data_IF_708082812516
#
_entry.id   IF_708082812516
#
_cell.length_a   1.000
_cell.length_b   1.000
_cell.length_c   1.000
_cell.angle_alpha   90.00
_cell.angle_beta   90.00
_cell.angle_gamma   90.00
#
_symmetry.space_group_name_H-M   'P 1'
#
loop_
_entity.id
_entity.type
_entity.pdbx_description
1 polymer ?
#
# COMPACT_ATOMS: atom_id res chain seq x y z
N UNK A 1 -24.75 -25.53 -60.82
CA UNK A 1 -26.32 -25.61 -61.02
C UNK A 1 -26.53 -26.76 -59.84
N UNK A 2 -28.16 -25.55 -59.06
CA UNK A 2 -28.96 -26.25 -58.29
C UNK A 2 -28.87 -27.87 -57.76
N UNK A 3 -29.27 -28.37 -56.25
CA UNK A 3 -30.02 -27.69 -55.68
C UNK A 3 -29.97 -28.19 -53.96
N UNK A 4 -30.18 -27.62 -52.76
CA UNK A 4 -31.52 -27.59 -51.99
C UNK A 4 -31.62 -28.49 -50.84
N UNK A 5 -31.07 -28.37 -49.92
CA UNK A 5 -32.04 -28.45 -48.98
C UNK A 5 -31.57 -28.31 -47.60
N UNK A 6 -31.98 -26.97 -46.91
CA UNK A 6 -32.87 -26.48 -45.94
C UNK A 6 -32.95 -27.45 -44.82
N UNK A 7 -32.69 -26.49 -43.47
CA UNK A 7 -33.28 -26.84 -42.22
C UNK A 7 -32.39 -25.45 -41.54
N UNK A 8 -32.93 -24.69 -41.28
CA UNK A 8 -32.58 -23.45 -39.99
C UNK A 8 -33.72 -22.59 -40.15
N UNK A 9 -34.24 -22.57 -38.85
CA UNK A 9 -34.99 -21.90 -37.99
C UNK A 9 -35.73 -20.65 -38.40
N UNK A 10 -36.77 -20.49 -38.31
CA UNK A 10 -37.51 -19.68 -38.56
C UNK A 10 -37.80 -18.96 -36.72
N UNK A 11 -37.31 -17.45 -36.77
CA UNK A 11 -38.25 -16.28 -36.29
C UNK A 11 -37.94 -14.80 -36.74
N UNK A 12 -38.82 -14.27 -36.46
CA UNK A 12 -39.09 -12.86 -37.12
C UNK A 12 -37.99 -11.86 -36.80
N UNK A 13 -37.70 -10.97 -37.67
CA UNK A 13 -36.79 -9.56 -37.72
C UNK A 13 -37.75 -8.42 -37.27
N UNK A 14 -37.84 -7.65 -36.07
CA UNK A 14 -38.15 -6.50 -35.96
C UNK A 14 -37.31 -5.54 -35.32
N UNK A 15 -37.38 -4.83 -36.85
CA UNK A 15 -36.16 -3.15 -36.92
C UNK A 15 -37.26 -2.28 -35.74
N UNK A 16 -36.39 -1.97 -34.41
CA UNK A 16 -37.08 -0.90 -34.10
C UNK A 16 -35.72 -0.09 -34.03
N UNK A 17 -35.90 1.15 -34.82
CA UNK A 17 -34.71 2.48 -34.32
C UNK A 17 -35.19 2.90 -33.00
N UNK A 18 -34.57 2.74 -31.54
CA UNK A 18 -34.89 3.23 -30.67
C UNK A 18 -34.31 4.47 -30.62
N UNK A 19 -35.49 5.57 -30.43
CA UNK A 19 -35.41 7.19 -30.34
C UNK A 19 -34.67 7.33 -29.41
N UNK A 20 -33.55 7.48 -29.60
CA UNK A 20 -32.33 8.26 -28.63
C UNK A 20 -33.37 9.45 -28.32
N UNK A 21 -33.99 9.59 -26.59
CA UNK A 21 -34.18 10.89 -26.11
C UNK A 21 -33.81 12.09 -26.47
N UNK A 22 -34.33 13.05 -27.54
CA UNK A 22 -33.67 14.56 -27.47
C UNK A 22 -33.47 15.09 -26.00
N UNK A 23 -33.49 14.75 -25.34
CA UNK A 23 -33.28 15.15 -23.85
C UNK A 23 -31.44 14.69 -23.52
N UNK A 24 -31.79 13.43 -24.02
CA UNK A 24 -30.62 12.98 -23.52
C UNK A 24 -29.17 13.54 -24.68
N UNK A 25 -29.55 13.81 -25.60
CA UNK A 25 -28.14 14.26 -26.32
C UNK A 25 -28.79 15.92 -26.62
N UNK A 26 -29.57 16.46 -26.17
CA UNK A 26 -29.23 18.10 -24.99
C UNK A 26 -28.61 17.89 -23.55
N UNK A 27 -28.39 16.66 -22.72
CA UNK A 27 -27.60 16.74 -22.20
C UNK A 27 -26.51 16.38 -22.21
N UNK A 28 -25.71 15.63 -23.09
CA UNK A 28 -24.73 15.29 -23.77
C UNK A 28 -23.77 16.42 -24.04
N UNK A 29 -24.85 17.29 -25.35
CA UNK A 29 -24.58 18.72 -25.92
C UNK A 29 -24.16 19.71 -24.83
N UNK A 30 -24.97 19.71 -23.62
CA UNK A 30 -25.06 20.57 -22.85
C UNK A 30 -23.53 20.44 -21.95
N UNK A 31 -23.72 19.12 -21.64
CA UNK A 31 -21.85 18.61 -20.91
C UNK A 31 -20.70 18.98 -21.81
N UNK A 32 -20.75 18.71 -22.90
CA UNK A 32 -19.43 18.99 -23.74
C UNK A 32 -19.54 20.90 -23.75
N UNK A 33 -20.71 21.22 -23.81
CA UNK A 33 -20.66 23.28 -23.80
C UNK A 33 -20.04 23.85 -22.47
N UNK A 34 -20.75 23.12 -21.39
CA UNK A 34 -20.17 23.78 -20.17
C UNK A 34 -18.80 23.75 -20.00
N UNK A 35 -17.47 24.07 -20.93
CA UNK A 35 -16.06 24.59 -20.42
C UNK A 35 -15.96 25.28 -19.07
N UNK A 36 -15.51 24.66 -18.58
CA UNK A 36 -14.50 25.62 -17.23
C UNK A 36 -14.95 26.92 -17.59
N UNK A 37 -14.45 27.75 -18.36
CA UNK A 37 -15.08 29.25 -18.91
C UNK A 37 -16.32 29.53 -18.19
N UNK A 38 -17.11 29.16 -18.08
CA UNK A 38 -18.61 29.75 -17.55
C UNK A 38 -19.03 29.39 -16.40
N UNK A 39 -18.00 28.69 -15.53
CA UNK A 39 -18.66 28.53 -13.75
C UNK A 39 -18.50 29.82 -12.94
N UNK A 40 -19.68 30.57 -13.38
CA UNK A 40 -19.92 31.16 -11.98
C UNK A 40 -19.16 31.43 -10.78
N UNK A 41 -18.51 32.16 -10.06
CA UNK A 41 -17.84 32.12 -9.25
C UNK A 41 -19.47 32.37 -7.47
N UNK A 42 -19.17 32.04 -6.67
CA UNK A 42 -19.99 32.12 -5.36
C UNK A 42 -20.70 33.46 -5.23
N UNK A 43 -20.09 34.21 -5.81
CA UNK A 43 -20.35 35.47 -5.22
C UNK A 43 -21.72 35.87 -6.16
N UNK A 44 -21.71 35.07 -7.17
CA UNK A 44 -22.88 35.49 -8.53
C UNK A 44 -24.52 35.33 -8.09
N UNK A 45 -25.23 36.02 -8.22
CA UNK A 45 -26.60 36.74 -8.49
C UNK A 45 -26.69 35.64 -9.11
N UNK A 46 -27.74 34.78 -8.72
CA UNK A 46 -28.69 33.67 -9.63
C UNK A 46 -29.70 33.93 -10.12
N UNK A 47 -30.54 35.13 -9.51
CA UNK A 47 -32.13 36.08 -10.04
C UNK A 47 -33.10 34.44 -10.02
N UNK A 48 -33.03 33.70 -9.13
CA UNK A 48 -34.13 32.56 -9.03
C UNK A 48 -35.13 32.75 -8.35
N UNK A 49 -34.95 34.09 -7.36
CA UNK A 49 -36.53 34.58 -6.79
C UNK A 49 -36.93 35.72 -7.11
N UNK A 50 -38.15 35.77 -7.23
CA UNK A 50 -38.93 37.22 -8.01
C UNK A 50 -38.50 38.67 -6.63
N UNK A 51 -38.06 37.91 -5.70
CA UNK A 51 -38.34 38.83 -4.64
C UNK A 51 -36.90 39.03 -3.77
N UNK A 52 -36.32 38.58 -4.18
CA UNK A 52 -34.56 38.95 -3.52
C UNK A 52 -33.91 37.80 -4.53
N UNK A 53 -32.58 38.53 -4.86
CA UNK A 53 -31.46 38.03 -5.48
C UNK A 53 -30.77 36.97 -4.45
N UNK A 54 -30.77 35.84 -4.67
CA UNK A 54 -29.70 34.40 -3.91
C UNK A 54 -28.79 34.47 -4.70
N UNK A 55 -27.38 34.74 -4.17
CA UNK A 55 -26.07 34.11 -4.41
C UNK A 55 -25.99 32.75 -4.38
N UNK A 56 -25.08 32.48 -5.58
CA UNK A 56 -24.41 30.98 -5.48
C UNK A 56 -23.97 30.34 -4.06
N UNK A 57 -23.29 31.49 -3.63
CA UNK A 57 -22.92 30.91 -1.59
C UNK A 57 -23.90 30.86 -0.93
N UNK A 58 -25.33 31.41 -0.81
CA UNK A 58 -25.90 31.71 -0.07
C UNK A 58 -26.45 30.29 -0.88
N UNK A 59 -27.53 29.82 -1.89
CA UNK A 59 -28.02 28.56 -2.26
C UNK A 59 -26.67 27.41 -1.59
N UNK A 60 -25.50 27.89 -1.50
CA UNK A 60 -24.45 26.32 -1.28
C UNK A 60 -24.75 26.15 0.05
N UNK A 61 -25.21 27.47 0.96
CA UNK A 61 -24.52 27.40 2.48
C UNK A 61 -25.79 26.67 2.38
N UNK A 62 -27.20 27.04 2.34
CA UNK A 62 -28.89 26.08 2.45
C UNK A 62 -28.01 24.62 2.23
N UNK A 63 -27.59 24.65 1.05
CA UNK A 63 -27.56 22.94 0.95
C UNK A 63 -26.73 22.51 1.50
N UNK A 64 -25.43 22.49 1.90
CA UNK A 64 -24.73 22.57 2.73
C UNK A 64 -25.37 22.16 4.41
N UNK A 65 -25.98 22.83 4.76
CA UNK A 65 -26.84 22.58 6.09
C UNK A 65 -27.73 21.41 5.89
N UNK A 66 -28.30 21.23 4.32
CA UNK A 66 -29.41 20.35 4.44
C UNK A 66 -28.91 18.71 4.31
N UNK A 67 -27.49 18.81 3.20
CA UNK A 67 -26.66 17.52 3.45
C UNK A 67 -26.07 17.16 3.99
N UNK A 68 -26.04 17.92 5.38
CA UNK A 68 -24.97 18.05 6.82
C UNK A 68 -26.21 16.98 7.10
N UNK A 69 -27.83 17.78 7.41
CA UNK A 69 -29.00 16.43 7.83
C UNK A 69 -28.89 15.38 7.66
N UNK A 70 -29.19 14.98 6.12
CA UNK A 70 -29.01 13.66 5.38
C UNK A 70 -27.56 12.76 5.70
N UNK A 71 -26.25 13.68 6.30
CA UNK A 71 -24.79 12.86 6.25
C UNK A 71 -24.40 12.57 5.09
N UNK A 72 -24.59 13.71 4.04
CA UNK A 72 -24.13 12.65 2.40
C UNK A 72 -22.46 13.51 2.66
N UNK A 73 -21.69 12.16 2.76
CA UNK A 73 -20.58 13.39 3.17
C UNK A 73 -19.54 14.01 1.74
N UNK A 74 -20.02 13.36 0.99
CA UNK A 74 -19.20 13.04 -0.41
C UNK A 74 -19.29 14.93 -0.70
N UNK A 75 -21.25 15.15 -1.07
CA UNK A 75 -21.32 16.88 -1.00
C UNK A 75 -20.87 17.66 0.43
N UNK A 76 -21.18 17.40 1.34
CA UNK A 76 -20.31 18.40 2.21
C UNK A 76 -18.49 18.67 2.15
N UNK A 77 -18.13 17.75 1.61
CA UNK A 77 -16.52 18.13 1.37
C UNK A 77 -16.39 18.87 -0.34
N UNK A 78 -17.35 18.39 -1.12
CA UNK A 78 -17.36 19.18 -2.58
C UNK A 78 -17.74 21.00 -2.06
N UNK A 79 -19.03 21.00 -1.16
CA UNK A 79 -19.48 22.57 -0.96
C UNK A 79 -18.11 22.93 -0.30
N UNK A 80 -17.93 22.49 0.53
CA UNK A 80 -16.61 22.61 1.44
C UNK A 80 -15.40 23.53 0.88
N UNK A 81 -15.59 22.86 -0.29
CA UNK A 81 -14.24 23.12 -0.85
C UNK A 81 -14.55 24.81 -1.66
N UNK A 82 -15.93 24.19 -2.43
CA UNK A 82 -16.29 25.53 -3.35
C UNK A 82 -16.50 26.86 -2.23
N UNK A 83 -17.06 26.59 -1.14
CA UNK A 83 -17.06 27.78 -0.43
C UNK A 83 -16.12 28.17 0.56
N UNK A 84 -14.71 27.31 0.25
CA UNK A 84 -13.84 27.69 0.79
C UNK A 84 -13.76 27.51 2.30
N UNK A 85 -14.49 26.30 2.96
CA UNK A 85 -14.01 26.45 4.48
C UNK A 85 -13.51 26.24 5.20
N UNK A 86 -12.74 26.91 5.89
CA UNK A 86 -11.54 26.10 7.14
C UNK A 86 -11.41 25.28 7.58
N UNK A 87 -10.59 24.66 7.31
CA UNK A 87 -10.47 23.24 8.54
C UNK A 87 -9.72 23.33 9.70
N UNK A 88 -10.27 23.53 10.48
CA UNK A 88 -9.92 23.76 12.17
C UNK A 88 -8.60 23.27 12.44
N UNK A 89 -7.45 23.82 12.62
CA UNK A 89 -6.11 23.72 13.28
C UNK A 89 -5.23 22.64 12.43
N UNK A 90 -5.43 22.82 10.80
CA UNK A 90 -4.68 21.99 9.98
C UNK A 90 -3.00 22.46 9.84
N UNK A 91 -2.68 23.78 10.06
CA UNK A 91 -1.79 24.79 10.35
C UNK A 91 -0.63 23.62 11.66
N UNK A 92 -1.26 23.93 12.66
CA UNK A 92 -1.16 22.83 14.03
C UNK A 92 -0.70 21.47 13.89
N UNK A 93 -1.97 20.59 12.95
CA UNK A 93 -1.47 19.46 12.59
C UNK A 93 -0.16 19.54 11.47
N UNK A 94 0.00 20.25 10.85
CA UNK A 94 1.29 20.30 9.65
C UNK A 94 2.54 20.33 10.99
N UNK A 95 2.36 21.27 11.46
CA UNK A 95 3.39 21.44 12.83
C UNK A 95 3.89 20.38 13.82
N UNK A 96 2.76 19.30 14.20
CA UNK A 96 2.97 18.55 14.83
C UNK A 96 3.98 17.40 14.10
N UNK A 97 3.13 16.83 13.08
CA UNK A 97 3.72 15.47 12.49
C UNK A 97 5.20 16.09 11.76
N UNK A 98 5.53 17.37 11.79
CA UNK A 98 7.05 17.98 11.27
C UNK A 98 8.07 17.74 12.30
N UNK A 99 7.33 18.20 13.76
CA UNK A 99 7.67 17.87 14.80
C UNK A 99 8.31 16.20 15.24
N UNK A 100 7.56 15.80 15.33
CA UNK A 100 7.65 14.85 15.56
C UNK A 100 8.81 13.92 14.50
N UNK A 101 9.23 14.61 13.76
CA UNK A 101 10.63 14.21 12.56
C UNK A 101 9.76 13.28 11.41
N UNK A 102 8.84 13.65 11.53
CA UNK A 102 8.06 13.33 9.84
C UNK A 102 8.65 14.14 8.50
N UNK A 103 8.51 13.59 7.29
CA UNK A 103 8.47 14.30 6.21
C UNK A 103 7.08 14.82 5.94
N UNK A 104 6.70 15.07 4.97
CA UNK A 104 5.20 15.44 4.73
C UNK A 104 5.07 15.40 3.11
N UNK A 105 4.31 15.07 2.32
CA UNK A 105 4.27 15.77 0.96
C UNK A 105 2.76 15.41 0.27
N UNK A 106 2.14 16.11 -0.06
CA UNK A 106 1.00 16.35 -0.68
C UNK A 106 0.75 15.91 -2.15
N UNK A 107 -0.25 15.39 -2.57
CA UNK A 107 -0.57 15.34 -4.24
C UNK A 107 0.11 13.54 -4.33
N UNK A 108 -0.13 13.31 -6.09
CA UNK A 108 0.53 12.29 -6.14
C UNK A 108 1.61 12.22 -6.70
N UNK A 109 2.49 11.23 -6.50
CA UNK A 109 4.00 10.97 -7.49
C UNK A 109 3.92 10.73 -8.72
N UNK A 110 4.73 11.12 -9.79
CA UNK A 110 6.19 11.95 -9.34
C UNK A 110 5.91 13.84 -9.02
N UNK A 111 6.92 14.71 -8.55
CA UNK A 111 7.41 15.64 -8.71
C UNK A 111 6.61 16.66 -10.36
N UNK A 112 6.13 17.41 -10.70
CA UNK A 112 5.84 18.23 -10.18
C UNK A 112 4.50 18.45 -9.19
N UNK A 113 3.82 16.92 -9.69
CA UNK A 113 2.08 17.25 -8.84
C UNK A 113 2.62 16.39 -7.29
N UNK A 114 3.19 15.74 -6.87
CA UNK A 114 3.64 15.80 -5.53
C UNK A 114 4.57 16.96 -5.51
N UNK A 115 4.42 17.96 -3.85
CA UNK A 115 4.75 19.15 -2.85
C UNK A 115 5.65 18.36 -2.07
N UNK A 116 6.19 18.92 -1.72
CA UNK A 116 7.09 18.22 -0.18
C UNK A 116 6.87 19.55 0.99
N UNK A 117 6.30 19.67 1.75
CA UNK A 117 6.09 20.54 2.66
C UNK A 117 7.66 19.92 4.04
N UNK A 118 8.50 20.79 3.60
CA UNK A 118 9.59 20.64 4.66
C UNK A 118 10.19 21.45 5.72
N UNK A 119 8.89 22.13 6.16
CA UNK A 119 8.89 23.54 7.77
C UNK A 119 7.44 23.09 7.71
N UNK A 120 6.90 23.79 8.93
CA UNK A 120 6.12 24.23 9.27
C UNK A 120 5.49 25.51 8.62
N UNK A 121 4.43 25.09 7.82
CA UNK A 121 3.67 26.45 6.89
C UNK A 121 2.63 27.20 7.85
N UNK A 122 1.89 28.67 7.66
CA UNK A 122 0.54 29.11 7.90
C UNK A 122 0.04 28.55 6.90
N UNK A 123 -1.73 28.59 7.57
CA UNK A 123 -2.50 27.75 6.65
C UNK A 123 -2.78 28.46 5.70
N UNK A 124 -2.94 29.42 5.12
CA UNK A 124 -3.13 29.92 4.08
C UNK A 124 -2.24 29.32 2.81
N UNK A 125 -0.97 29.31 3.16
CA UNK A 125 0.29 29.28 2.54
C UNK A 125 0.03 27.45 1.80
N UNK A 126 -0.57 26.99 3.60
CA UNK A 126 -0.59 25.27 3.21
C UNK A 126 -1.88 25.13 2.62
N UNK A 127 -2.79 25.44 2.36
CA UNK A 127 -3.78 25.36 1.78
C UNK A 127 -3.75 25.66 0.11
N UNK A 128 -3.18 26.89 0.04
CA UNK A 128 -2.84 26.93 -1.71
C UNK A 128 -2.06 25.33 -2.11
N UNK A 129 -0.77 25.50 -0.85
CA UNK A 129 -0.19 24.19 -1.63
C UNK A 129 -0.94 22.98 -1.51
N UNK A 130 -1.84 22.71 -0.64
CA UNK A 130 -2.57 21.26 -0.97
C UNK A 130 -3.67 21.58 -2.42
N UNK A 131 -4.50 22.50 -2.72
CA UNK A 131 -5.17 22.98 -4.36
C UNK A 131 -4.47 22.71 -5.24
N UNK A 132 -2.91 22.91 -5.43
CA UNK A 132 -1.86 22.72 -6.03
C UNK A 132 -1.83 21.61 -6.61
N UNK A 133 -1.52 21.12 -5.40
CA UNK A 133 -1.02 19.36 -5.65
C UNK A 133 -2.61 18.84 -5.66
N UNK A 134 -3.47 18.85 -5.53
CA UNK A 134 -4.80 18.17 -6.10
C UNK A 134 -5.41 18.59 -7.28
N UNK A 135 -4.89 19.65 -8.44
CA UNK A 135 -4.69 19.66 -9.61
C UNK A 135 -6.24 19.96 -9.74
N UNK A 136 -6.64 21.03 -9.11
CA UNK A 136 -8.02 21.32 -8.81
C UNK A 136 -9.15 20.59 -8.75
N UNK A 137 -9.27 19.39 -8.38
CA UNK A 137 -10.05 18.93 -7.28
C UNK A 137 -10.29 19.42 -5.87
N UNK A 138 -11.20 19.85 -5.74
CA UNK A 138 -11.73 20.97 -4.38
C UNK A 138 -12.27 19.90 -3.52
N UNK A 139 -12.69 18.15 -3.84
CA UNK A 139 -12.52 17.69 -3.33
C UNK A 139 -11.61 17.13 -2.53
N UNK A 140 -10.35 16.49 -3.25
CA UNK A 140 -9.62 15.80 -2.88
C UNK A 140 -8.61 16.82 -2.12
N UNK A 141 -9.08 18.14 -2.01
CA UNK A 141 -8.21 18.93 -1.41
C UNK A 141 -8.44 18.83 0.38
N UNK A 142 -9.70 18.93 0.49
CA UNK A 142 -10.87 18.59 1.31
C UNK A 142 -9.89 17.94 2.27
N UNK A 143 -9.84 16.56 1.52
CA UNK A 143 -10.02 14.98 2.12
C UNK A 143 -8.49 15.22 2.52
N UNK A 144 -7.54 16.11 1.55
CA UNK A 144 -6.08 15.70 2.06
C UNK A 144 -5.92 16.46 3.24
N UNK A 145 -6.52 18.00 3.45
CA UNK A 145 -6.52 18.51 4.68
C UNK A 145 -7.00 17.83 5.96
N UNK A 146 -8.25 16.97 6.04
CA UNK A 146 -8.99 16.14 6.74
C UNK A 146 -8.22 14.92 7.32
N UNK A 147 -7.54 14.17 5.97
CA UNK A 147 -6.47 13.05 6.61
C UNK A 147 -5.28 13.41 6.97
N UNK A 148 -4.77 14.28 6.77
CA UNK A 148 -3.69 15.29 7.67
C UNK A 148 -3.70 15.86 9.12
N UNK A 149 -4.61 16.24 9.47
CA UNK A 149 -5.38 16.28 10.31
C UNK A 149 -5.80 15.35 11.40
N UNK A 150 -6.02 13.99 11.08
CA UNK A 150 -6.02 12.69 11.61
C UNK A 150 -5.15 12.11 11.44
N UNK A 151 -3.89 12.11 10.87
CA UNK A 151 -2.61 11.78 10.87
C UNK A 151 -2.07 12.57 12.06
N UNK A 152 -2.17 14.02 12.29
CA UNK A 152 -1.39 14.72 13.27
C UNK A 152 -2.41 13.82 15.32
N UNK A 153 -3.63 13.93 15.06
CA UNK A 153 -4.08 12.77 15.76
C UNK A 153 -3.83 11.95 16.08
N UNK A 154 -3.61 10.94 15.28
CA UNK A 154 -3.49 9.54 15.56
C UNK A 154 -1.52 9.60 15.90
N UNK A 155 -0.83 10.50 15.58
CA UNK A 155 0.89 11.03 15.70
C UNK A 155 0.86 11.40 17.15
N UNK A 156 0.05 11.96 18.29
CA UNK A 156 -0.52 12.58 19.20
C UNK A 156 -0.84 11.46 20.17
N UNK A 157 -1.74 10.80 19.67
CA UNK A 157 -2.24 9.54 20.26
C UNK A 157 -1.88 7.94 20.30
N UNK A 158 -1.11 7.59 19.39
CA UNK A 158 -0.66 6.57 18.95
C UNK A 158 0.94 6.33 18.08
N UNK A 159 2.16 7.19 18.76
CA UNK A 159 3.03 7.19 18.01
C UNK A 159 3.49 6.06 16.99
N UNK A 160 3.23 5.35 17.78
CA UNK A 160 3.63 3.47 17.39
C UNK A 160 3.49 3.33 16.62
N UNK A 161 2.67 3.83 15.31
CA UNK A 161 1.58 3.60 14.30
C UNK A 161 2.79 4.13 13.45
N UNK A 162 3.42 5.17 13.33
CA UNK A 162 4.49 5.82 12.59
C UNK A 162 5.94 5.24 12.56
N UNK A 163 5.98 4.56 13.74
CA UNK A 163 7.51 4.32 13.73
C UNK A 163 8.71 3.65 12.20
N UNK A 164 7.72 2.96 11.66
CA UNK A 164 8.76 2.85 10.36
C UNK A 164 8.47 3.58 9.34
N UNK A 165 7.71 4.87 9.29
CA UNK A 165 7.66 5.83 8.37
C UNK A 165 7.99 6.91 8.65
N UNK A 166 9.43 6.99 7.64
CA UNK A 166 9.90 8.31 7.46
C UNK A 166 9.09 9.55 6.94
N UNK A 167 9.00 9.29 5.85
CA UNK A 167 7.75 10.28 5.13
C UNK A 167 6.22 9.94 5.63
N UNK A 168 5.50 10.79 5.39
CA UNK A 168 3.92 10.26 5.31
C UNK A 168 3.79 11.15 4.01
N UNK A 169 3.29 10.35 3.25
CA UNK A 169 3.26 10.78 1.80
C UNK A 169 1.48 10.69 1.53
N UNK A 170 0.96 11.60 1.69
CA UNK A 170 -0.74 11.52 1.96
C UNK A 170 -1.27 10.92 0.80
N UNK A 171 -0.53 11.77 -0.13
CA UNK A 171 -1.59 11.19 -1.58
C UNK A 171 -1.60 10.06 -1.80
N UNK A 172 -0.67 9.25 -1.57
CA UNK A 172 -0.48 7.69 -1.71
C UNK A 172 -1.22 7.46 -0.20
N UNK A 173 -0.87 8.08 0.92
CA UNK A 173 -1.72 7.10 1.71
C UNK A 173 -3.26 7.08 1.36
N UNK A 174 -4.02 7.99 0.67
CA UNK A 174 -5.25 8.29 0.14
C UNK A 174 -5.17 7.14 -1.03
N UNK A 175 -4.39 7.26 -1.60
CA UNK A 175 -4.61 6.06 -2.84
C UNK A 175 -4.89 4.85 -2.31
N UNK A 176 -4.01 4.29 -1.55
CA UNK A 176 -3.99 3.04 -0.77
C UNK A 176 -5.43 2.94 0.11
N UNK A 177 -5.53 3.68 0.61
CA UNK A 177 -7.26 3.52 1.29
C UNK A 177 -8.15 3.28 -0.05
N UNK A 178 -8.01 4.20 -0.88
CA UNK A 178 -9.62 4.04 -1.96
C UNK A 178 -8.90 2.52 -2.68
N UNK A 179 -7.78 2.08 -2.49
CA UNK A 179 -7.40 0.59 -2.96
C UNK A 179 -7.99 -0.61 -2.65
N UNK A 180 -7.73 -0.58 -1.06
CA UNK A 180 -8.21 -1.94 -0.03
C UNK A 180 -9.87 -1.28 -0.04
N UNK A 181 -10.37 -0.05 -0.08
CA UNK A 181 -11.45 0.13 -0.49
C UNK A 181 -11.87 -0.87 -1.51
N UNK A 182 -11.41 -0.82 -2.61
CA UNK A 182 -11.87 -1.77 -3.54
C UNK A 182 -11.72 -3.18 -3.69
N UNK A 183 -10.75 -3.20 -3.03
CA UNK A 183 -10.18 -4.93 -2.93
C UNK A 183 -11.74 -5.42 -1.81
N UNK A 184 -11.48 -5.00 -0.67
CA UNK A 184 -12.43 -4.69 0.24
C UNK A 184 -13.94 -5.23 0.04
N UNK A 185 -14.40 -4.19 -0.82
CA UNK A 185 -15.99 -4.26 -1.48
C UNK A 185 -15.98 -4.73 -2.69
N UNK A 186 -15.13 -5.21 -3.75
CA UNK A 186 -14.68 -6.15 -5.02
C UNK A 186 -15.59 -5.48 -6.00
N UNK A 187 -15.48 -3.43 -5.87
CA UNK A 187 -15.84 -2.85 -7.01
C UNK A 187 -14.49 -2.11 -7.70
N UNK A 188 -15.18 -1.38 -8.58
CA UNK A 188 -14.04 -0.44 -9.77
C UNK A 188 -13.53 0.46 -8.53
N UNK A 189 -12.81 0.96 -9.21
CA UNK A 189 -11.89 2.21 -8.89
C UNK A 189 -12.51 3.41 -8.68
N UNK A 190 -13.25 3.52 -9.57
CA UNK A 190 -14.08 4.87 -9.69
C UNK A 190 -15.16 5.02 -8.09
N UNK A 191 -16.22 3.56 -8.47
CA UNK A 191 -16.86 3.50 -7.04
C UNK A 191 -16.41 3.58 -5.99
N UNK A 192 -15.02 2.67 -5.64
CA UNK A 192 -14.13 3.12 -4.35
C UNK A 192 -13.80 4.31 -4.23
N UNK A 193 -13.50 5.94 -5.15
CA UNK A 193 -12.96 6.90 -4.90
C UNK A 193 -14.56 7.61 -4.50
N UNK A 194 -15.70 7.57 -4.86
CA UNK A 194 -16.66 7.38 -4.72
C UNK A 194 -17.22 7.20 -3.36
N UNK A 195 -17.04 6.02 -3.06
CA UNK A 195 -17.21 5.37 -1.60
C UNK A 195 -16.71 5.72 -1.01
N UNK A 196 -14.95 6.09 -0.89
CA UNK A 196 -14.38 7.09 0.35
C UNK A 196 -14.52 8.38 0.66
N UNK A 197 -14.54 9.32 -0.82
CA UNK A 197 -15.41 10.54 -0.78
C UNK A 197 -16.71 10.69 0.58
N UNK A 198 -17.72 9.62 0.45
CA UNK A 198 -18.81 9.71 1.18
C UNK A 198 -18.64 8.78 2.23
N UNK A 199 -17.50 8.79 2.91
CA UNK A 199 -17.27 8.25 4.23
C UNK A 199 -17.34 8.84 5.34
N UNK A 200 -18.04 8.82 6.60
CA UNK A 200 -18.19 9.57 7.53
C UNK A 200 -16.68 10.28 8.56
N UNK A 201 -16.73 11.29 8.89
CA UNK A 201 -15.57 11.35 9.56
C UNK A 201 -14.84 10.18 10.71
N UNK A 202 -16.00 9.69 10.84
CA UNK A 202 -15.46 8.49 12.12
C UNK A 202 -15.09 7.47 11.28
N UNK A 203 -15.39 7.11 9.87
CA UNK A 203 -15.16 5.70 9.27
C UNK A 203 -13.94 6.17 8.25
N UNK A 204 -13.54 7.06 8.08
CA UNK A 204 -12.27 7.75 6.83
C UNK A 204 -10.95 7.60 8.35
N UNK A 205 -11.24 8.17 9.48
CA UNK A 205 -10.35 7.66 10.83
C UNK A 205 -10.32 5.96 10.82
N UNK A 206 -11.23 5.76 11.31
CA UNK A 206 -10.86 3.87 10.94
C UNK A 206 -10.50 3.29 10.16
N UNK A 207 -11.05 3.88 8.77
CA UNK A 207 -10.46 3.26 7.45
C UNK A 207 -8.39 3.52 7.75
N UNK A 208 -8.18 5.13 7.58
CA UNK A 208 -6.52 5.48 8.13
C UNK A 208 -6.21 4.40 9.27
N UNK A 209 -6.64 4.26 10.00
CA UNK A 209 -6.18 3.71 11.32
C UNK A 209 -5.85 1.85 10.88
N UNK A 210 -6.58 1.34 10.32
CA UNK A 210 -6.73 0.19 9.93
C UNK A 210 -5.54 -0.06 8.74
N UNK A 211 -5.44 1.00 7.83
CA UNK A 211 -4.32 1.06 6.86
C UNK A 211 -2.45 1.25 7.35
N UNK A 212 -3.08 2.41 8.90
CA UNK A 212 -1.60 2.29 9.29
C UNK A 212 -1.27 1.40 10.21
N UNK A 213 -1.83 0.76 10.75
CA UNK A 213 -1.59 -0.42 11.78
C UNK A 213 -1.26 -1.54 10.52
N UNK A 214 -1.82 -1.42 9.43
CA UNK A 214 -1.62 -2.98 9.00
C UNK A 214 -2.76 -4.10 9.30
N UNK A 215 -3.37 -3.79 9.87
CA UNK A 215 -4.40 -4.97 10.38
C UNK A 215 -5.52 -5.11 9.38
N UNK A 216 -6.19 -6.15 9.77
CA UNK A 216 -7.20 -6.77 8.73
C UNK A 216 -8.47 -5.72 9.35
N UNK A 217 -9.51 -5.86 8.49
CA UNK A 217 -10.35 -5.08 8.74
C UNK A 217 -12.03 -6.02 7.88
N UNK A 218 -12.62 -5.74 8.08
CA UNK A 218 -14.44 -5.81 7.50
C UNK A 218 -14.48 -4.80 6.72
N UNK A 219 -15.38 -4.79 5.40
CA UNK A 219 -16.14 -3.56 5.12
C UNK A 219 -17.55 -4.06 4.30
N UNK A 220 -18.92 -3.67 4.61
CA UNK A 220 -19.53 -3.98 4.26
C UNK A 220 -20.68 -2.53 3.79
N UNK A 221 -21.33 -2.91 2.50
CA UNK A 221 -22.25 -1.98 1.81
C UNK A 221 -23.49 -2.30 2.83
N UNK A 222 -24.28 -1.14 3.43
CA UNK A 222 -25.42 -1.38 4.03
C UNK A 222 -25.94 -1.21 2.87
N UNK A 223 -26.87 -1.88 1.77
CA UNK A 223 -28.04 -1.57 1.57
C UNK A 223 -29.29 -1.36 2.31
N UNK A 224 -29.86 -0.11 2.10
CA UNK A 224 -31.25 -0.33 3.31
C UNK A 224 -32.25 0.00 2.17
N UNK A 225 -33.10 -0.78 2.21
CA UNK A 225 -33.97 -1.22 1.07
C UNK A 225 -35.28 -0.26 0.91
N UNK A 226 -34.60 1.25 1.17
CA UNK A 226 -36.07 2.35 0.93
C UNK A 226 -35.37 3.45 1.41
N UNK A 227 -35.45 4.34 -0.15
CA UNK A 227 -35.16 5.91 -0.68
C UNK A 227 -34.03 5.69 -1.53
N UNK A 228 -34.48 5.26 -2.65
CA UNK A 228 -33.32 5.61 -4.12
C UNK A 228 -32.27 6.90 -3.67
N UNK A 229 -32.11 7.56 -2.98
CA UNK A 229 -31.51 9.04 -2.92
C UNK A 229 -30.54 8.99 -1.90
N UNK A 230 -30.46 7.92 -1.15
CA UNK A 230 -28.90 7.86 0.04
C UNK A 230 -28.10 7.34 -0.52
N UNK A 231 -26.86 7.67 -0.72
CA UNK A 231 -25.26 6.45 -0.86
C UNK A 231 -25.59 5.79 0.07
N UNK A 232 -25.11 4.88 -0.44
CA UNK A 232 -24.89 3.30 0.42
C UNK A 232 -24.34 3.29 1.54
N UNK A 233 -24.37 3.58 2.49
CA UNK A 233 -23.32 3.31 4.27
C UNK A 233 -22.36 2.28 4.33
N UNK A 234 -21.12 2.76 4.13
CA UNK A 234 -19.77 1.86 4.16
C UNK A 234 -19.66 1.71 5.75
N UNK A 235 -19.77 0.34 6.24
CA UNK A 235 -19.65 0.34 7.83
C UNK A 235 -18.10 -0.28 7.46
N UNK A 236 -17.23 -0.05 8.48
CA UNK A 236 -15.56 -0.52 9.09
C UNK A 236 -15.88 -1.31 9.89
N UNK A 237 -14.98 -2.62 10.29
CA UNK A 237 -15.43 -3.50 11.46
C UNK A 237 -14.02 -4.41 11.53
N UNK A 238 -13.73 -4.39 12.83
CA UNK A 238 -11.97 -4.91 13.21
C UNK A 238 -12.03 -6.46 12.79
N UNK A 239 -11.99 -7.28 11.72
CA UNK A 239 -12.06 -8.94 12.21
C UNK A 239 -10.95 -9.23 13.06
N UNK A 240 -11.03 -10.22 14.30
CA UNK A 240 -10.43 -10.28 15.24
C UNK A 240 -8.83 -10.01 15.46
N UNK A 241 -8.12 -10.39 16.63
CA UNK A 241 -6.92 -10.30 16.21
C UNK A 241 -5.84 -11.68 15.55
N UNK A 242 -5.98 -11.67 14.25
CA UNK A 242 -5.04 -12.62 13.35
C UNK A 242 -4.10 -11.31 12.72
N UNK A 243 -3.49 -10.26 13.16
CA UNK A 243 -2.46 -9.82 13.06
C UNK A 243 -1.19 -9.92 13.35
N UNK A 244 -0.24 -10.65 12.58
CA UNK A 244 0.92 -10.72 12.67
C UNK A 244 1.69 -9.52 14.00
N UNK A 245 1.92 -9.75 14.72
CA UNK A 245 2.94 -8.58 16.29
C UNK A 245 4.04 -7.67 15.32
N UNK A 246 4.25 -7.00 15.93
CA UNK A 246 5.41 -5.53 15.33
C UNK A 246 6.39 -6.63 15.15
N UNK A 247 6.83 -7.66 16.03
CA UNK A 247 7.83 -8.73 16.36
C UNK A 247 8.07 -9.26 15.37
N UNK A 248 6.76 -10.26 14.32
CA UNK A 248 6.51 -11.01 13.51
C UNK A 248 7.19 -10.16 12.37
N UNK A 249 6.65 -8.71 12.08
CA UNK A 249 7.09 -7.94 11.07
C UNK A 249 8.45 -8.06 10.72
N UNK A 250 9.32 -8.65 11.09
CA UNK A 250 10.63 -8.27 10.87
C UNK A 250 11.25 -9.43 10.71
N UNK A 251 10.74 -10.70 11.71
CA UNK A 251 11.22 -12.13 11.38
C UNK A 251 13.26 -11.83 11.55
N UNK A 252 13.48 -11.03 11.92
CA UNK A 252 14.98 -10.70 11.99
C UNK A 252 16.01 -11.33 13.93
N UNK A 253 14.76 -11.37 14.49
CA UNK A 253 14.90 -11.74 16.14
C UNK A 253 15.60 -13.06 15.81
N UNK A 254 14.58 -13.88 15.03
CA UNK A 254 14.76 -15.58 15.05
C UNK A 254 15.80 -15.69 14.09
N UNK A 255 16.06 -15.41 13.00
CA UNK A 255 17.37 -15.67 12.14
C UNK A 255 18.30 -14.92 12.96
N UNK A 256 18.69 -13.64 13.41
CA UNK A 256 19.65 -13.76 14.21
C UNK A 256 20.30 -14.58 15.57
N UNK A 257 18.81 -14.96 16.01
CA UNK A 257 19.77 -16.16 17.06
C UNK A 257 20.02 -17.09 16.22
N UNK A 258 19.74 -17.39 15.16
CA UNK A 258 20.05 -18.78 14.52
C UNK A 258 21.02 -18.99 14.07
N UNK A 259 21.65 -17.64 13.35
CA UNK A 259 22.79 -17.44 13.25
C UNK A 259 23.77 -17.59 14.06
N UNK A 260 23.74 -16.74 15.00
CA UNK A 260 24.38 -16.94 16.22
C UNK A 260 24.55 -18.43 17.15
N UNK A 261 23.82 -19.22 16.87
CA UNK A 261 23.36 -20.39 17.12
C UNK A 261 24.89 -20.99 15.94
N UNK A 262 24.73 -20.94 15.06
CA UNK A 262 25.36 -21.43 13.88
C UNK A 262 27.08 -21.72 13.99
N UNK A 263 27.58 -20.00 14.97
CA UNK A 263 28.86 -19.82 14.85
C UNK A 263 29.42 -20.53 16.62
N UNK A 264 28.74 -21.74 16.98
CA UNK A 264 29.03 -21.85 18.33
C UNK A 264 29.08 -23.59 17.97
N UNK A 265 30.88 -23.84 17.77
CA UNK A 265 31.03 -24.71 17.94
C UNK A 265 31.01 -26.40 17.37
N UNK A 266 31.13 -26.60 15.85
CA UNK A 266 32.57 -28.17 16.01
C UNK A 266 32.30 -28.33 14.17
N UNK A 267 33.39 -27.93 13.55
CA UNK A 267 33.69 -28.60 12.18
C UNK A 267 33.81 -29.96 12.07
N UNK A 268 32.76 -30.33 11.11
CA UNK A 268 33.35 -32.42 10.37
C UNK A 268 32.13 -33.09 10.67
N UNK A 269 31.59 -33.11 9.11
CA UNK A 269 31.45 -34.28 8.68
C UNK A 269 29.55 -35.01 9.22
N UNK A 270 29.50 -35.58 7.95
CA UNK A 270 28.59 -36.94 7.67
C UNK A 270 26.86 -36.53 8.53
N UNK A 271 25.71 -36.65 8.02
CA UNK A 271 25.38 -38.00 6.79
C UNK A 271 23.82 -37.01 6.22
N UNK A 272 23.84 -38.28 5.03
CA UNK A 272 22.77 -37.85 4.25
C UNK A 272 21.98 -39.19 4.93
N UNK A 273 20.48 -38.80 5.10
CA UNK A 273 19.71 -40.27 5.15
C UNK A 273 19.11 -40.13 6.77
N UNK A 274 17.89 -39.71 7.02
CA UNK A 274 17.26 -40.55 8.21
C UNK A 274 15.95 -39.74 8.21
N UNK A 275 14.66 -40.62 7.94
CA UNK A 275 13.04 -40.42 7.35
C UNK A 275 12.81 -40.21 8.73
N UNK A 276 12.78 -39.22 9.78
CA UNK A 276 11.59 -39.01 10.90
C UNK A 276 11.29 -37.76 11.38
N UNK A 277 10.47 -37.09 10.56
CA UNK A 277 9.31 -36.09 11.18
C UNK A 277 7.77 -35.90 10.42
N UNK A 278 7.42 -37.18 10.42
CA UNK A 278 5.83 -36.58 9.98
C UNK A 278 5.11 -36.48 11.17
N UNK A 279 4.45 -35.51 11.63
CA UNK A 279 3.64 -35.33 12.22
C UNK A 279 3.35 -33.71 12.28
N UNK A 280 1.81 -32.80 12.19
CA UNK A 280 1.59 -31.59 12.17
C UNK A 280 1.36 -31.29 13.36
N UNK A 281 2.19 -30.59 14.37
CA UNK A 281 2.44 -29.75 15.80
C UNK A 281 1.11 -28.79 15.40
N UNK A 282 -0.14 -29.26 16.14
CA UNK A 282 -0.87 -28.29 17.05
C UNK A 282 -0.51 -27.90 18.16
N UNK A 283 -1.02 -26.55 18.42
CA UNK A 283 -0.91 -25.81 19.75
C UNK A 283 -2.32 -24.83 19.09
N UNK A 284 -3.39 -24.07 19.87
CA UNK A 284 -3.77 -24.49 21.25
C UNK A 284 -5.10 -24.44 21.15
N UNK A 285 -5.87 -25.54 22.72
CA UNK A 285 -6.73 -26.04 23.17
C UNK A 285 -8.17 -24.61 23.32
N UNK A 286 -9.04 -24.50 23.40
CA UNK A 286 -10.12 -24.49 24.31
C UNK A 286 -11.13 -25.35 24.82
N UNK A 287 -12.05 -26.07 25.22
CA UNK A 287 -12.56 -26.84 26.33
C UNK A 287 -13.74 -26.77 25.22
N UNK A 288 -14.81 -27.70 25.15
CA UNK A 288 -15.37 -28.73 25.82
C UNK A 288 -17.12 -27.66 25.27
N UNK A 289 -17.47 -28.03 24.14
CA UNK A 289 -19.09 -28.12 24.04
C UNK A 289 -19.42 -29.04 22.81
N UNK A 290 -19.96 -30.28 22.68
CA UNK A 290 -20.58 -30.75 22.19
C UNK A 290 -22.11 -30.58 21.34
N UNK A 291 -22.06 -30.76 20.31
CA UNK A 291 -23.38 -31.41 19.72
C UNK A 291 -23.43 -31.40 18.16
N UNK A 292 -24.42 -32.79 17.41
CA UNK A 292 -24.01 -33.34 16.35
C UNK A 292 -24.08 -32.81 14.78
N UNK A 293 -23.21 -33.07 14.11
CA UNK A 293 -23.51 -32.90 12.47
C UNK A 293 -24.52 -32.59 12.03
N UNK A 294 -24.34 -31.66 11.01
CA UNK A 294 -24.79 -32.47 9.48
C UNK A 294 -23.86 -31.79 8.59
N UNK A 295 -23.62 -32.21 6.88
CA UNK A 295 -23.05 -32.01 6.46
C UNK A 295 -22.91 -30.51 5.59
N UNK A 296 -22.50 -29.74 5.63
CA UNK A 296 -21.40 -28.79 4.45
C UNK A 296 -20.39 -28.91 4.16
N UNK A 297 -20.51 -29.53 2.67
CA UNK A 297 -18.59 -29.15 1.86
C UNK A 297 -18.30 -28.00 0.97
N UNK A 298 -18.11 -27.11 2.54
CA UNK A 298 -17.47 -25.86 2.30
C UNK A 298 -16.10 -26.31 2.40
N UNK A 299 -15.28 -25.81 1.21
CA UNK A 299 -13.76 -26.15 1.40
C UNK A 299 -12.67 -24.93 2.12
N UNK A 300 -12.40 -25.62 3.43
CA UNK A 300 -11.87 -24.38 4.26
C UNK A 300 -10.83 -23.86 3.34
N UNK A 301 -11.23 -23.10 2.71
CA UNK A 301 -10.12 -21.60 2.28
C UNK A 301 -8.96 -21.34 3.61
N UNK A 302 -7.98 -21.70 3.84
CA UNK A 302 -7.78 -21.20 5.33
C UNK A 302 -7.50 -19.61 5.51
N UNK A 303 -7.98 -19.04 5.87
CA UNK A 303 -8.37 -17.92 6.22
C UNK A 303 -6.98 -16.87 6.31
N UNK A 304 -5.73 -17.60 6.18
CA UNK A 304 -4.18 -16.89 6.00
C UNK A 304 -3.80 -16.89 4.53
N UNK A 305 -4.67 -17.24 4.01
CA UNK A 305 -3.96 -17.31 2.41
C UNK A 305 -4.09 -15.79 1.94
N UNK A 306 -2.99 -14.78 1.49
CA UNK A 306 -2.88 -13.60 1.15
C UNK A 306 -2.61 -12.37 2.15
N UNK A 307 -2.50 -13.10 3.61
CA UNK A 307 -2.29 -11.88 4.87
C UNK A 307 -0.43 -11.54 4.83
N UNK A 308 0.45 -12.27 3.77
CA UNK A 308 1.55 -11.24 4.11
C UNK A 308 1.63 -10.99 2.95
N UNK A 309 1.29 -11.28 1.71
CA UNK A 309 1.57 -10.34 0.18
C UNK A 309 0.62 -9.24 0.62
N UNK A 310 -0.88 -8.92 1.15
CA UNK A 310 -1.59 -8.02 1.57
C UNK A 310 -0.77 -6.62 2.61
N UNK A 311 -0.19 -7.68 3.37
CA UNK A 311 0.92 -7.05 4.60
C UNK A 311 2.28 -6.05 4.01
N UNK A 312 2.56 -6.36 2.68
CA UNK A 312 3.74 -6.16 1.61
C UNK A 312 3.12 -5.20 1.06
N UNK A 313 2.09 -5.12 0.00
CA UNK A 313 1.48 -4.59 -0.94
C UNK A 313 1.44 -3.21 0.31
N UNK A 314 0.69 -3.32 1.61
CA UNK A 314 0.63 -1.84 2.45
C UNK A 314 1.57 -1.38 2.62
N UNK A 315 2.95 -2.25 2.92
CA UNK A 315 4.20 -1.29 3.65
C UNK A 315 5.05 -1.14 2.69
N UNK A 316 4.94 -1.42 1.43
CA UNK A 316 5.00 -1.02 0.08
C UNK A 316 4.92 0.24 -0.01
N UNK A 317 3.67 0.29 -0.32
CA UNK A 317 3.04 1.19 -0.79
C UNK A 317 3.18 2.32 -0.19
N UNK A 318 3.21 2.36 1.06
CA UNK A 318 3.25 3.17 2.13
C UNK A 318 4.59 3.62 2.81
N UNK A 319 5.58 3.05 1.88
CA UNK A 319 7.34 3.15 1.57
C UNK A 319 7.59 3.16 3.50
N UNK A 320 7.26 2.06 4.00
CA UNK A 320 7.24 1.53 5.18
C UNK A 320 8.77 1.02 5.14
N UNK A 321 9.77 1.29 6.54
CA UNK A 321 10.73 -0.20 6.56
C UNK A 321 11.01 -0.13 7.68
N UNK A 322 11.80 -0.70 8.50
CA UNK A 322 11.95 -1.40 9.63
C UNK A 322 12.49 -0.23 10.56
N UNK A 323 12.52 0.02 11.76
CA UNK A 323 13.44 1.46 12.28
C UNK A 323 15.29 0.82 12.09
N UNK A 324 15.60 2.45 12.00
CA UNK A 324 17.02 2.56 11.60
C UNK A 324 17.66 1.82 10.04
N UNK A 325 16.57 1.40 9.33
CA UNK A 325 16.75 1.10 8.18
C UNK A 325 17.60 1.81 7.58
N UNK A 326 17.55 2.85 7.19
CA UNK A 326 18.61 4.20 6.29
C UNK A 326 19.74 4.26 6.86
N UNK A 327 19.47 4.05 8.28
CA UNK A 327 21.47 3.77 9.27
C UNK A 327 22.14 2.46 8.56
N UNK A 328 21.24 1.42 8.66
CA UNK A 328 21.93 0.05 8.53
C UNK A 328 21.80 0.04 6.64
N UNK A 329 21.39 0.18 6.07
CA UNK A 329 21.69 0.70 4.50
C UNK A 329 23.53 1.74 4.46
N UNK A 330 22.99 3.16 5.19
CA UNK A 330 24.39 3.42 5.10
C UNK A 330 25.89 2.63 5.38
N UNK A 331 25.53 1.69 6.49
CA UNK A 331 26.49 1.11 7.39
C UNK A 331 26.97 0.03 5.76
N UNK A 332 26.15 -1.15 5.15
CA UNK A 332 26.55 -1.75 3.90
C UNK A 332 27.20 -0.91 2.78
N UNK A 333 26.82 0.36 2.24
CA UNK A 333 27.70 1.01 1.24
C UNK A 333 28.90 1.35 1.86
N UNK A 334 29.35 1.94 3.21
CA UNK A 334 30.76 1.33 3.62
C UNK A 334 31.20 0.07 3.14
N UNK A 335 30.77 -0.73 3.11
CA UNK A 335 31.17 -1.56 2.58
C UNK A 335 31.59 -2.52 1.06
N UNK A 336 30.82 -1.99 -0.04
CA UNK A 336 30.37 -1.89 -0.91
C UNK A 336 30.71 -0.38 -2.16
N UNK A 337 30.64 -1.05 -3.52
CA UNK A 337 30.77 0.31 -4.46
C UNK A 337 29.11 0.95 -4.45
N UNK A 338 27.99 0.04 -4.28
CA UNK A 338 26.71 0.58 -4.06
C UNK A 338 26.12 -0.27 -4.25
N UNK A 339 24.80 -0.26 -3.86
CA UNK A 339 23.18 -1.12 -4.00
C UNK A 339 22.99 -1.02 -5.31
N UNK A 340 22.92 -1.81 -6.44
CA UNK A 340 21.57 -1.80 -7.46
C UNK A 340 20.23 -1.82 -7.45
N UNK A 341 19.53 -1.63 -7.20
CA UNK A 341 18.05 -1.74 -7.20
C UNK A 341 17.20 -1.54 -8.40
N UNK A 342 16.87 -2.50 -9.43
CA UNK A 342 16.05 -2.63 -10.74
C UNK A 342 17.29 -1.71 -11.73
N UNK A 343 18.73 -1.80 -11.65
CA UNK A 343 19.91 -1.16 -12.64
C UNK A 343 19.61 0.21 -12.21
N UNK A 344 18.83 0.95 -10.83
CA UNK A 344 19.30 1.96 -10.58
C UNK A 344 20.34 1.85 -9.34
N UNK A 345 21.52 2.51 -9.54
CA UNK A 345 22.67 2.18 -8.26
C UNK A 345 22.58 3.41 -7.66
N UNK A 346 22.68 3.39 -5.80
CA UNK A 346 22.91 3.61 -4.50
C UNK A 346 24.20 3.95 -4.24
N UNK A 347 25.29 4.93 -4.98
CA UNK A 347 26.62 4.29 -4.73
C UNK A 347 27.59 4.81 -3.71
N UNK A 348 28.21 4.32 -2.98
CA UNK A 348 28.80 4.35 -1.96
C UNK A 348 29.74 5.72 -1.52
N UNK A 349 29.92 6.53 -2.38
CA UNK A 349 30.21 8.19 -2.68
C UNK A 349 28.99 8.59 -1.75
N UNK A 350 27.66 8.44 -2.02
CA UNK A 350 27.06 8.72 -1.41
C UNK A 350 27.10 9.18 0.34
N UNK A 351 27.90 8.31 0.77
CA UNK A 351 28.16 7.80 2.55
C UNK A 351 29.45 9.43 2.70
N UNK A 352 30.44 9.51 1.45
CA UNK A 352 31.12 10.49 1.39
C UNK A 352 30.42 12.02 1.89
N UNK A 353 29.66 12.23 0.92
CA UNK A 353 28.86 13.22 0.99
C UNK A 353 27.73 13.71 1.76
N UNK A 354 27.05 13.11 2.73
CA UNK A 354 26.05 13.15 3.27
C UNK A 354 26.46 12.56 5.05
N UNK A 355 25.61 12.23 5.77
CA UNK A 355 25.97 11.85 7.13
C UNK A 355 24.23 10.90 7.08
N UNK A 356 24.43 9.63 8.30
CA UNK A 356 23.76 8.34 7.85
C UNK A 356 22.33 8.79 8.79
N UNK A 357 22.63 9.98 9.37
CA UNK A 357 21.09 10.67 10.41
C UNK A 357 20.56 11.64 8.95
N UNK A 358 21.40 12.02 8.40
CA UNK A 358 20.92 13.34 6.87
C UNK A 358 19.59 13.01 6.44
N UNK A 359 18.63 13.92 6.36
CA UNK A 359 16.95 13.40 5.73
C UNK A 359 17.13 13.02 4.47
N UNK A 360 18.55 13.84 3.57
CA UNK A 360 18.89 13.96 1.38
C UNK A 360 19.31 12.52 1.72
N UNK A 361 20.10 11.71 2.59
CA UNK A 361 20.37 10.39 2.57
C UNK A 361 19.02 9.50 2.52
N UNK A 362 18.08 9.76 3.44
CA UNK A 362 17.24 8.62 3.69
C UNK A 362 16.24 8.79 2.13
N UNK A 363 16.06 10.30 1.74
CA UNK A 363 15.53 10.94 0.23
C UNK A 363 15.82 9.91 -0.75
N UNK A 364 17.22 10.17 -0.72
CA UNK A 364 17.79 9.26 -1.86
C UNK A 364 17.98 7.86 -1.92
N UNK A 365 17.90 7.28 -0.98
CA UNK A 365 17.63 5.37 -1.14
C UNK A 365 16.12 5.45 -1.11
N UNK A 366 14.92 6.25 -0.75
CA UNK A 366 13.94 5.83 -1.16
C UNK A 366 13.39 6.28 -2.56
N UNK A 367 14.40 6.94 -3.29
CA UNK A 367 14.04 7.80 -4.48
C UNK A 367 14.49 6.21 -5.18
N UNK A 368 15.59 5.36 -5.10
CA UNK A 368 15.78 4.38 -5.51
C UNK A 368 14.83 3.24 -5.25
N UNK A 369 14.82 2.91 -4.57
CA UNK A 369 13.46 2.07 -4.07
C UNK A 369 12.27 2.20 -4.82
N UNK A 370 11.91 3.60 -4.76
CA UNK A 370 10.48 4.11 -5.34
C UNK A 370 10.66 3.87 -6.95
N UNK A 371 11.72 3.30 -7.60
CA UNK A 371 11.63 2.87 -9.04
C UNK A 371 11.35 1.66 -8.92
N UNK A 372 11.07 1.01 -8.50
CA UNK A 372 9.81 -0.73 -8.42
C UNK A 372 8.72 -0.29 -8.23
N UNK A 373 7.89 -0.29 -9.31
CA UNK A 373 6.50 0.07 -9.24
C UNK A 373 5.30 -1.23 -8.43
N UNK A 374 5.83 -2.34 -8.22
CA UNK A 374 5.32 -3.31 -7.73
C UNK A 374 5.46 -3.11 -5.74
N UNK A 375 4.84 -2.85 -5.17
CA UNK A 375 5.18 -2.72 -3.61
C UNK A 375 5.24 -3.84 -3.18
N UNK A 376 5.19 -4.75 -3.10
CA UNK A 376 4.89 -6.28 -2.81
C UNK A 376 6.50 -6.57 -3.27
N UNK A 377 6.88 -6.39 -4.22
CA UNK A 377 8.68 -6.54 -4.68
C UNK A 377 9.76 -5.38 -3.87
N UNK A 378 9.18 -4.32 -3.88
CA UNK A 378 9.72 -3.46 -3.26
C UNK A 378 9.90 -3.86 -1.42
N UNK A 379 9.12 -4.57 -1.13
CA UNK A 379 9.56 -4.86 -0.06
C UNK A 379 10.20 -5.74 0.04
N UNK A 380 10.32 -7.08 -0.96
CA UNK A 380 10.99 -7.99 -0.32
C UNK A 380 12.50 -7.26 -1.12
N UNK A 381 12.57 -6.74 -1.84
CA UNK A 381 13.99 -5.53 -1.83
C UNK A 381 14.51 -5.18 -0.87
N UNK A 382 13.40 -4.46 0.13
CA UNK A 382 13.87 -4.08 1.48
C UNK A 382 14.32 -5.03 2.45
N UNK A 383 13.75 -6.34 2.31
CA UNK A 383 13.87 -7.52 3.26
C UNK A 383 15.11 -8.19 3.03
N UNK A 384 15.70 -7.93 1.32
CA UNK A 384 17.16 -8.60 1.07
C UNK A 384 18.03 -7.37 1.46
N UNK A 385 18.10 -6.24 0.99
CA UNK A 385 18.53 -4.99 2.09
C UNK A 385 19.05 -5.21 3.64
N UNK A 386 18.23 -5.92 4.16
CA UNK A 386 18.23 -5.99 5.55
C UNK A 386 19.61 -7.16 5.92
N UNK A 387 18.88 -8.17 5.41
CA UNK A 387 19.53 -9.34 5.23
C UNK A 387 20.97 -8.89 4.75
N UNK A 388 21.54 -8.41 3.92
CA UNK A 388 22.79 -7.75 3.92
C UNK A 388 23.06 -6.83 4.88
N UNK A 389 22.65 -6.55 5.80
CA UNK A 389 23.05 -5.83 7.07
C UNK A 389 23.41 -6.58 7.85
N UNK A 390 22.60 -7.74 8.40
CA UNK A 390 22.94 -8.66 8.65
C UNK A 390 24.44 -9.17 8.74
N UNK A 391 24.46 -9.38 6.92
CA UNK A 391 26.05 -9.91 7.12
C UNK A 391 26.95 -8.94 6.80
N UNK A 392 26.72 -7.46 7.09
CA UNK A 392 27.92 -6.73 7.09
C UNK A 392 28.03 -6.14 8.58
N UNK A 393 27.55 -6.60 9.20
CA UNK A 393 27.98 -6.81 10.77
C UNK A 393 28.91 -7.75 11.42
N UNK A 394 28.98 -8.81 10.13
CA UNK A 394 30.18 -9.61 9.98
C UNK A 394 31.29 -9.24 9.80
N UNK A 395 32.33 -9.56 10.65
CA UNK A 395 33.91 -8.82 9.96
C UNK A 395 34.43 -9.03 8.65
N UNK A 396 33.67 -8.82 7.59
CA UNK A 396 34.36 -8.74 6.16
C UNK A 396 34.79 -7.18 5.68
N UNK A 397 35.56 -6.63 5.69
CA UNK A 397 36.18 -5.97 5.35
C UNK A 397 35.72 -4.93 4.36
N UNK A 398 35.78 -5.76 3.20
CA UNK A 398 34.95 -5.19 1.84
C UNK A 398 34.44 -6.00 0.83
N UNK A 399 33.15 -6.30 0.45
CA UNK A 399 32.55 -6.78 -0.60
C UNK A 399 33.57 -6.51 -2.02
N UNK A 400 33.30 -4.68 -2.44
CA UNK A 400 34.35 -4.59 -3.17
C UNK A 400 33.63 -4.34 -4.62
N UNK A 401 32.37 -4.61 -4.95
CA UNK A 401 31.21 -4.48 -6.03
C UNK A 401 30.15 -4.09 -5.60
N UNK A 402 29.60 -4.08 -7.01
CA UNK A 402 27.71 -2.99 -6.84
C UNK A 402 27.22 -3.75 -6.30
N UNK A 403 26.40 -4.37 -5.51
CA UNK A 403 25.48 -5.81 -4.88
C UNK A 403 24.02 -5.63 -5.87
N UNK A 404 23.95 -6.00 -6.53
CA UNK A 404 22.55 -6.25 -7.06
C UNK A 404 21.63 -6.82 -6.54
N UNK A 405 20.94 -5.99 -5.79
CA UNK A 405 19.67 -6.19 -4.85
C UNK A 405 18.55 -7.69 -5.32
N UNK A 406 18.10 -7.21 -6.61
CA UNK A 406 17.29 -7.71 -7.98
C UNK A 406 17.76 -8.67 -7.56
N UNK A 407 19.14 -9.26 -8.00
CA UNK A 407 19.64 -10.60 -8.18
C UNK A 407 19.02 -11.53 -6.77
N UNK A 408 19.87 -10.47 -6.25
CA UNK A 408 19.44 -12.08 -4.84
C UNK A 408 18.03 -12.25 -4.40
N UNK A 409 17.22 -11.37 -4.55
CA UNK A 409 15.40 -11.54 -4.63
C UNK A 409 15.51 -12.86 -5.64
N UNK A 410 15.97 -12.71 -6.87
CA UNK A 410 15.48 -14.22 -8.36
C UNK A 410 16.55 -14.98 -7.10
N UNK A 411 17.46 -14.97 -7.22
CA UNK A 411 18.14 -16.03 -6.35
C UNK A 411 17.15 -16.71 -5.32
N UNK A 412 16.81 -16.15 -4.24
CA UNK A 412 16.03 -16.55 -3.46
C UNK A 412 14.64 -17.25 -3.68
N UNK A 413 14.21 -16.69 -4.72
CA UNK A 413 13.04 -16.66 -5.43
C UNK A 413 13.20 -18.38 -6.17
N UNK A 414 14.33 -18.40 -6.86
CA UNK A 414 14.81 -19.47 -7.48
C UNK A 414 14.80 -20.91 -6.77
N UNK A 415 15.45 -20.22 -5.50
CA UNK A 415 15.40 -21.47 -4.14
C UNK A 415 14.22 -22.10 -3.30
N UNK A 416 13.90 -21.06 -3.56
CA UNK A 416 12.12 -21.17 -2.77
C UNK A 416 11.48 -22.40 -4.13
N UNK A 417 11.03 -21.95 -4.98
CA UNK A 417 10.81 -23.03 -6.11
C UNK A 417 10.80 -23.83 -6.10
N UNK A 418 12.26 -23.95 -5.95
CA UNK A 418 13.26 -26.10 -5.99
C UNK A 418 12.90 -26.29 -5.08
N UNK A 419 12.84 -25.98 -3.68
CA UNK A 419 12.28 -26.89 -2.52
C UNK A 419 10.72 -27.07 -2.91
N UNK A 420 10.22 -26.10 -3.11
CA UNK A 420 8.29 -26.35 -3.26
C UNK A 420 7.91 -26.99 -4.50
N UNK A 421 8.65 -27.27 -5.70
CA UNK A 421 8.81 -28.56 -6.55
C UNK A 421 9.23 -30.22 -6.02
N UNK A 422 9.87 -29.85 -5.16
CA UNK A 422 10.81 -31.18 -4.21
C UNK A 422 9.15 -31.23 -3.26
N UNK A 423 8.58 -31.01 -2.91
CA UNK A 423 7.52 -31.14 -1.82
C UNK A 423 6.25 -31.26 -2.76
N UNK A 424 6.29 -31.49 -3.82
CA UNK A 424 4.95 -31.62 -4.46
C UNK A 424 4.19 -30.33 -5.16
N UNK A 425 4.22 -29.13 -5.04
CA UNK A 425 4.10 -28.33 -5.21
C UNK A 425 3.83 -28.34 -7.59
N UNK A 426 2.80 -27.59 -7.58
CA UNK A 426 2.54 -28.06 -9.43
C UNK A 426 2.73 -26.26 -9.62
N UNK A 427 3.09 -26.55 -11.03
CA UNK A 427 3.08 -24.77 -11.89
C UNK A 427 1.93 -23.95 -11.53
N UNK A 428 0.61 -24.40 -10.65
CA UNK A 428 -0.49 -23.54 -11.08
C UNK A 428 -0.09 -22.77 -9.64
N UNK A 429 -0.28 -23.52 -8.41
CA UNK A 429 0.66 -22.61 -7.12
C UNK A 429 2.13 -22.28 -7.38
N UNK A 430 2.68 -22.46 -8.18
CA UNK A 430 3.87 -21.67 -8.49
C UNK A 430 3.70 -20.93 -9.40
N UNK A 431 2.65 -19.91 -9.72
CA UNK A 431 2.27 -18.92 -10.21
C UNK A 431 3.40 -17.63 -10.06
N UNK A 432 3.80 -17.31 -11.25
CA UNK A 432 5.16 -15.99 -10.96
C UNK A 432 3.69 -14.85 -11.69
N UNK A 433 4.43 -13.82 -10.89
CA UNK A 433 3.77 -12.62 -10.77
C UNK A 433 4.11 -12.26 -12.52
N UNK A 434 3.85 -11.55 -13.49
CA UNK A 434 4.43 -11.61 -14.60
C UNK A 434 5.29 -10.41 -14.59
N UNK A 435 5.08 -9.14 -13.78
CA UNK A 435 5.97 -7.95 -13.76
C UNK A 435 6.77 -7.82 -12.96
N UNK A 436 7.41 -8.43 -12.12
CA UNK A 436 8.66 -8.84 -11.42
C UNK A 436 9.31 -10.68 -11.74
N UNK A 437 8.14 -11.50 -12.07
CA UNK A 437 9.00 -13.04 -12.21
C UNK A 437 8.94 -13.44 -11.15
N UNK A 438 8.30 -12.87 -9.95
CA UNK A 438 8.57 -13.21 -8.87
C UNK A 438 7.24 -14.72 -8.06
N UNK A 439 7.52 -15.38 -7.40
CA UNK A 439 6.20 -16.89 -7.01
C UNK A 439 5.55 -15.49 -6.49
N UNK A 440 4.28 -15.90 -6.24
CA UNK A 440 2.86 -15.12 -5.73
C UNK A 440 3.13 -15.99 -4.18
N UNK A 441 3.19 -16.99 -4.05
CA UNK A 441 3.43 -17.82 -2.80
C UNK A 441 4.67 -17.44 -1.93
N UNK A 442 5.64 -16.88 -2.65
CA UNK A 442 6.76 -16.24 -1.81
C UNK A 442 6.39 -14.79 -1.16
N UNK A 443 5.78 -14.01 -1.83
CA UNK A 443 5.26 -12.47 -1.41
C UNK A 443 3.86 -13.33 -0.11
N UNK A 444 3.41 -14.31 -0.33
CA UNK A 444 2.28 -14.75 0.91
C UNK A 444 3.33 -15.38 2.32
N UNK A 445 4.54 -15.80 1.87
CA UNK A 445 5.14 -16.26 2.64
C UNK A 445 5.63 -14.96 4.24
N UNK A 446 5.81 -15.89 5.21
CA UNK A 446 5.88 -15.31 6.63
C UNK A 446 7.57 -14.48 6.69
N UNK A 447 7.86 -13.62 6.86
CA UNK A 447 9.64 -13.19 7.01
C UNK A 447 10.06 -14.24 7.47
N UNK A 448 9.52 -14.60 8.53
CA UNK A 448 10.38 -15.77 9.49
C UNK A 448 10.15 -17.53 9.33
N UNK A 449 10.41 -18.36 9.50
CA UNK A 449 10.05 -19.65 9.45
C UNK A 449 10.76 -20.69 8.39
N UNK A 450 10.78 -21.37 8.23
CA UNK A 450 11.13 -22.44 7.51
C UNK A 450 11.53 -22.79 6.10
N UNK A 451 10.21 -21.70 5.70
CA UNK A 451 9.74 -21.57 4.58
C UNK A 451 9.30 -20.08 4.25
N UNK A 452 10.14 -19.27 5.05
CA UNK A 452 10.10 -17.98 5.20
C UNK A 452 10.87 -17.00 4.43
N UNK A 453 10.39 -15.94 4.08
CA UNK A 453 11.26 -15.59 2.90
C UNK A 453 12.61 -14.73 3.26
N UNK A 454 12.81 -14.70 4.55
CA UNK A 454 14.32 -13.95 5.25
C UNK A 454 14.92 -15.68 4.88
N UNK A 455 14.79 -16.80 5.54
CA UNK A 455 15.03 -18.01 5.43
C UNK A 455 15.84 -18.02 3.20
N UNK A 456 15.14 -18.10 2.58
CA UNK A 456 15.48 -17.78 1.38
C UNK A 456 16.72 -16.83 1.20
N UNK A 457 16.33 -15.61 1.35
CA UNK A 457 16.86 -14.43 0.96
C UNK A 457 18.15 -14.64 1.84
N UNK A 458 18.30 -14.94 3.04
CA UNK A 458 20.17 -15.12 4.02
C UNK A 458 20.40 -15.92 2.76
N UNK A 459 20.12 -17.06 2.44
CA UNK A 459 20.87 -18.37 1.62
C UNK A 459 21.34 -17.53 0.33
N UNK A 460 20.54 -16.63 -0.37
CA UNK A 460 20.82 -16.35 -1.63
C UNK A 460 22.20 -15.07 -1.62
N UNK A 461 22.12 -14.65 -0.31
CA UNK A 461 22.71 -13.40 -0.15
C UNK A 461 23.88 -13.82 0.30
N UNK A 462 23.71 -14.77 1.45
CA UNK A 462 25.36 -15.46 1.08
C UNK A 462 25.91 -16.69 0.06
N UNK A 463 25.26 -16.82 -0.69
CA UNK A 463 25.99 -17.83 -2.26
C UNK A 463 26.36 -16.41 -2.79
N UNK A 464 25.16 -15.42 -3.05
CA UNK A 464 25.64 -14.45 -4.01
C UNK A 464 27.29 -12.90 -3.52
N UNK A 465 27.57 -13.37 -2.18
CA UNK A 465 28.46 -12.82 -1.80
C UNK A 465 29.42 -13.18 -1.75
N UNK A 466 29.46 -14.51 -1.74
CA UNK A 466 30.69 -15.67 -1.54
C UNK A 466 31.53 -15.52 -3.06
N UNK A 467 30.63 -14.88 -4.00
CA UNK A 467 31.55 -15.18 -5.10
C UNK A 467 32.40 -13.44 -5.54
N UNK A 468 31.92 -12.56 -4.37
CA UNK A 468 33.11 -11.45 -4.43
C UNK A 468 33.49 -12.07 -3.24
N UNK A 469 34.38 -12.54 -2.43
CA UNK A 469 34.97 -12.85 -1.59
C UNK A 469 36.60 -13.14 -2.84
N UNK A 470 37.78 -12.82 -2.25
CA UNK A 470 38.54 -13.42 -3.02
C UNK A 470 38.35 -14.74 -2.63
N UNK A 471 38.24 -16.17 -3.83
CA UNK A 471 38.38 -17.22 -3.47
C UNK A 471 40.06 -17.98 -2.85
N UNK A 472 39.98 -18.65 -1.41
CA UNK A 472 41.12 -18.56 -1.29
C UNK A 472 42.06 -19.29 -2.05
N UNK A 473 42.85 -18.59 -2.83
CA UNK A 473 43.75 -19.66 -3.83
C UNK A 473 44.66 -20.47 -2.66
N UNK A 474 44.20 -21.40 -2.99
CA UNK A 474 45.18 -22.53 -2.33
C UNK A 474 46.05 -22.61 -3.52
N UNK A 475 47.35 -22.66 -3.04
CA UNK A 475 48.32 -22.53 -3.31
C UNK A 475 49.24 -23.35 -2.45
N UNK A 476 48.95 -24.77 -2.63
CA UNK A 476 49.60 -25.57 -1.77
C UNK A 476 50.63 -25.66 -3.19
N UNK A 477 51.69 -25.65 -3.08
CA UNK A 477 53.23 -25.70 -3.17
C UNK A 477 54.61 -25.58 -2.70
#
# INVERSE_FOLDING_TARGET
MKKIRKMKDMRPKVNHPTKRNEYEISAERNEQKIGAKDLKGPDWDTGLYDEGSATVRELLTELYSKVGEIRHWGLIRCISGILRKKVEALDEACTDLLSHQKHLTVGLPPEPREKTISAPLPYEVLTQLIDEASEGDMSISILTQEIMVYLAMYMRTQPGLFAEMFRLRIGLIIQVMTTELAHSLRCSAEEATDGLMNLSPSAMKSLLHHILSGKEFGVERSVRPTDSNISPAISIHEIGAVGATKTERTGIMQLKSEIKQSNGSHALGIDLISPSFLSPGTSVTPSSGSFSSAYDQQTFKDNRQGQWQRRRRLDGALNRVPVGFYQKVWKVLQKCHGLSVEGFVLPSSTTREMTPGEIKFSVHVESVLNRVPQPEYRQLLVEAILVLTMMADIEIHSIGSIIAVEKIVHIANDLFLQEQKTLGADDIMLAKDPASGICTLLYDSAPSGRFGTMTYLSKAAATYVQEFLPHSICAMQ
#
